data_IF_836254366320
#
_entry.id   IF_836254366320
#
_cell.length_a   1.000
_cell.length_b   1.000
_cell.length_c   1.000
_cell.angle_alpha   90.00
_cell.angle_beta   90.00
_cell.angle_gamma   90.00
#
_symmetry.space_group_name_H-M   'P 1'
#
loop_
_entity.id
_entity.type
_entity.pdbx_description
1 polymer ?
#
# COMPACT_ATOMS: atom_id res chain seq x y z
N UNK A 1 -9.46 -8.11 -19.57
CA UNK A 1 -9.78 -7.00 -19.03
C UNK A 1 -9.03 -6.73 -17.80
N UNK A 2 -7.60 -5.75 -17.90
CA UNK A 2 -7.22 -5.64 -16.83
C UNK A 2 -7.77 -4.94 -15.81
N UNK A 3 -7.54 -6.20 -14.54
CA UNK A 3 -8.39 -5.69 -13.06
C UNK A 3 -7.49 -4.45 -12.41
N UNK A 4 -7.77 -3.50 -12.25
CA UNK A 4 -7.67 -1.79 -11.91
C UNK A 4 -7.28 -1.97 -10.34
N UNK A 5 -6.66 -2.84 -9.55
CA UNK A 5 -6.39 -2.93 -8.36
C UNK A 5 -6.44 -1.55 -7.50
N UNK A 6 -7.48 -1.73 -6.82
CA UNK A 6 -8.03 -0.51 -6.08
C UNK A 6 -7.23 -0.83 -4.28
N UNK A 7 -6.63 0.18 -4.10
CA UNK A 7 -6.43 0.15 -2.73
C UNK A 7 -7.34 1.33 -1.86
N UNK A 8 -8.01 0.96 -0.27
CA UNK A 8 -8.72 1.80 0.45
C UNK A 8 -7.56 2.80 1.46
N UNK A 9 -7.13 3.80 0.42
CA UNK A 9 -6.36 4.61 1.86
C UNK A 9 -6.52 5.75 3.13
N UNK A 10 -6.04 5.89 4.00
CA UNK A 10 -6.88 6.84 4.60
C UNK A 10 -6.08 7.85 4.10
N UNK A 11 -6.60 9.18 4.55
CA UNK A 11 -6.27 10.64 3.87
C UNK A 11 -4.66 11.24 4.22
N UNK A 12 -3.84 10.53 5.39
CA UNK A 12 -2.50 10.63 5.27
C UNK A 12 -1.49 10.08 4.76
N UNK A 13 -2.25 8.69 4.48
CA UNK A 13 -1.42 7.86 3.06
C UNK A 13 -1.93 8.25 1.30
N UNK A 14 -2.76 8.48 1.52
CA UNK A 14 -3.18 9.33 -0.04
C UNK A 14 -2.08 10.46 -0.25
N UNK A 15 -2.32 11.22 1.00
CA UNK A 15 -1.39 12.45 0.68
C UNK A 15 0.08 11.99 0.42
N UNK A 16 0.58 11.41 1.03
CA UNK A 16 1.80 10.96 0.63
C UNK A 16 1.99 10.16 -0.31
N UNK A 17 1.65 9.40 -0.67
CA UNK A 17 1.10 8.77 -1.93
C UNK A 17 1.09 9.71 -3.42
N UNK A 18 0.47 10.50 -3.25
CA UNK A 18 -0.06 11.97 -4.35
C UNK A 18 0.79 12.78 -4.15
N UNK A 19 1.72 13.11 -3.12
CA UNK A 19 2.73 13.78 -2.83
C UNK A 19 1.87 15.03 -2.75
N UNK A 20 1.03 15.30 -1.93
CA UNK A 20 0.07 16.76 -1.73
C UNK A 20 0.17 16.85 0.00
N UNK A 21 -0.85 17.72 0.30
CA UNK A 21 -0.84 18.24 1.30
C UNK A 21 -2.23 17.17 2.06
N UNK A 22 -2.16 17.05 3.37
CA UNK A 22 -3.62 15.98 3.75
C UNK A 22 -4.85 17.05 3.42
N UNK A 23 -4.67 17.98 3.64
CA UNK A 23 -5.54 19.37 3.69
C UNK A 23 -6.44 19.02 1.90
N UNK A 24 -4.91 19.42 1.11
CA UNK A 24 -5.18 18.73 -0.23
C UNK A 24 -6.70 17.78 -0.65
N UNK A 25 -6.02 16.67 -0.34
CA UNK A 25 -6.89 15.43 0.04
C UNK A 25 -8.91 15.52 0.34
N UNK A 26 -8.15 16.12 1.77
CA UNK A 26 -9.76 16.44 1.86
C UNK A 26 -10.44 17.33 1.13
N UNK A 27 -9.92 18.48 0.33
CA UNK A 27 -10.88 19.07 -0.25
C UNK A 27 -11.22 18.69 -1.49
N UNK A 28 -10.13 17.59 -2.10
CA UNK A 28 -10.37 17.24 -3.44
C UNK A 28 -11.32 15.72 -2.69
N UNK A 29 -11.88 14.89 -1.73
CA UNK A 29 -12.84 14.00 -1.52
C UNK A 29 -14.15 15.04 -1.29
N UNK A 30 -14.14 16.09 -1.16
CA UNK A 30 -15.32 16.62 -0.86
C UNK A 30 -15.98 17.55 -1.46
N UNK A 31 -14.86 17.77 -2.63
CA UNK A 31 -15.32 18.21 -4.12
C UNK A 31 -15.29 16.86 -5.31
N UNK A 32 -15.45 15.54 -4.60
CA UNK A 32 -15.27 14.24 -5.74
C UNK A 32 -14.51 13.85 -6.62
N UNK A 33 -13.36 14.90 -6.42
CA UNK A 33 -12.23 14.86 -7.37
C UNK A 33 -11.51 13.33 -7.23
N UNK A 34 -11.56 12.57 -5.98
CA UNK A 34 -10.84 11.55 -5.45
C UNK A 34 -12.11 10.06 -5.31
N UNK A 35 -12.12 9.29 -5.96
CA UNK A 35 -12.82 8.35 -5.02
C UNK A 35 -13.06 7.89 -3.56
N UNK A 36 -13.68 8.22 -2.89
CA UNK A 36 -13.59 8.66 -1.45
C UNK A 36 -14.92 8.22 -0.79
N UNK A 37 -14.68 7.50 0.58
CA UNK A 37 -15.99 7.36 0.85
C UNK A 37 -16.15 7.52 2.93
N UNK A 38 -16.57 7.98 3.18
CA UNK A 38 -16.49 8.22 4.67
C UNK A 38 -17.13 6.85 5.38
N UNK A 39 -15.86 6.00 6.09
CA UNK A 39 -16.21 5.52 6.97
C UNK A 39 -15.59 6.12 8.58
N UNK A 40 -17.12 6.00 9.68
CA UNK A 40 -16.61 5.57 10.84
C UNK A 40 -15.89 7.31 11.47
N UNK A 41 -16.84 8.35 10.54
CA UNK A 41 -16.36 9.70 10.70
C UNK A 41 -15.09 9.87 9.76
N UNK A 42 -14.58 8.91 9.35
CA UNK A 42 -12.61 8.89 8.74
C UNK A 42 -13.35 9.11 7.10
N UNK A 43 -12.33 9.66 6.72
CA UNK A 43 -11.90 9.77 4.84
C UNK A 43 -11.32 8.62 4.30
N UNK A 44 -11.90 7.52 3.62
CA UNK A 44 -11.32 6.78 3.38
C UNK A 44 -11.10 6.80 1.73
N UNK A 45 -9.98 6.92 1.19
CA UNK A 45 -9.39 7.23 -0.37
C UNK A 45 -9.26 6.00 -0.62
N UNK A 46 -10.05 5.51 -1.88
CA UNK A 46 -9.73 4.40 -2.92
C UNK A 46 -8.11 5.01 -3.97
N UNK A 47 -7.65 4.44 -4.15
CA UNK A 47 -6.32 4.88 -5.12
C UNK A 47 -6.12 3.27 -5.88
N UNK A 48 -5.93 4.23 -7.00
CA UNK A 48 -5.98 2.80 -8.38
C UNK A 48 -4.06 2.13 -8.10
N UNK A 49 -4.03 1.29 -7.38
CA UNK A 49 -2.62 0.95 -7.67
C UNK A 49 -1.20 1.17 -8.82
N UNK A 50 -1.98 1.04 -9.90
CA UNK A 50 -1.59 1.37 -11.55
C UNK A 50 -0.83 2.69 -11.02
N UNK A 51 -1.88 3.42 -10.71
CA UNK A 51 -1.13 4.87 -10.93
C UNK A 51 0.77 5.10 -9.89
N UNK A 52 1.09 3.92 -9.30
CA UNK A 52 1.93 4.82 -8.15
C UNK A 52 2.62 3.62 -8.45
N UNK A 53 2.64 2.44 -8.64
CA UNK A 53 3.26 0.93 -8.80
C UNK A 53 3.34 0.30 -10.12
N UNK A 54 4.82 -0.16 -10.77
CA UNK A 54 4.88 -0.02 -12.05
C UNK A 54 3.96 -1.93 -11.94
N UNK A 55 3.21 -2.59 -12.92
CA UNK A 55 2.69 -3.67 -13.16
C UNK A 55 3.47 -4.68 -12.63
N UNK A 56 5.15 -4.89 -12.68
CA UNK A 56 5.44 -6.01 -12.28
C UNK A 56 6.29 -5.60 -10.48
N UNK A 57 5.91 -4.31 -9.96
CA UNK A 57 6.01 -4.10 -8.70
C UNK A 57 4.61 -5.10 -8.36
N UNK A 58 3.78 -4.41 -8.93
CA UNK A 58 2.03 -5.07 -7.87
C UNK A 58 2.20 -6.29 -8.63
N UNK A 59 2.54 -7.25 -9.68
CA UNK A 59 3.13 -9.23 -9.86
C UNK A 59 3.84 -9.38 -8.19
N UNK A 60 5.45 -8.52 -8.46
CA UNK A 60 5.89 -9.16 -7.46
C UNK A 60 5.34 -8.84 -5.70
N UNK A 61 4.54 -7.72 -5.07
CA UNK A 61 3.78 -7.55 -4.54
C UNK A 61 2.75 -8.88 -3.82
N UNK A 62 2.44 -9.12 -5.17
CA UNK A 62 1.21 -9.95 -4.92
C UNK A 62 1.79 -11.53 -4.20
N UNK A 63 2.65 -12.21 -5.47
CA UNK A 63 3.59 -13.16 -5.19
C UNK A 63 4.21 -13.33 -3.79
N UNK A 64 4.97 -11.89 -3.13
CA UNK A 64 5.27 -12.18 -1.64
C UNK A 64 3.81 -12.64 -0.87
N UNK A 65 3.06 -12.38 -1.03
CA UNK A 65 1.90 -11.85 0.03
C UNK A 65 1.30 -13.28 -0.19
N UNK A 66 1.32 -14.07 -1.24
CA UNK A 66 0.72 -15.39 -1.92
C UNK A 66 1.74 -16.35 -1.58
N UNK A 67 2.91 -16.05 -0.75
CA UNK A 67 3.83 -16.83 -0.79
C UNK A 67 4.33 -16.89 0.55
N UNK A 68 3.42 -16.02 1.39
CA UNK A 68 3.35 -15.62 3.32
C UNK A 68 5.17 -15.48 3.03
N UNK A 69 5.34 -14.73 2.47
CA UNK A 69 7.06 -14.12 2.48
C UNK A 69 6.68 -12.52 2.68
N UNK A 70 6.05 -12.30 3.52
CA UNK A 70 5.56 -11.10 4.42
C UNK A 70 5.07 -11.41 5.61
N UNK A 71 5.66 -11.35 6.25
CA UNK A 71 5.70 -11.71 8.01
C UNK A 71 5.11 -10.18 9.03
N UNK A 72 4.20 -10.57 9.32
CA UNK A 72 4.06 -9.41 10.79
C UNK A 72 4.92 -10.14 11.99
N UNK A 73 5.44 -8.67 12.26
CA UNK A 73 6.22 -8.71 13.51
C UNK A 73 5.70 -8.61 14.87
N UNK A 74 6.33 -8.76 15.94
CA UNK A 74 5.66 -8.53 17.23
C UNK A 74 5.22 -7.04 17.20
N UNK A 75 5.58 -6.26 16.12
CA UNK A 75 5.52 -4.58 16.64
C UNK A 75 4.57 -4.39 15.61
N UNK A 76 3.12 -3.74 16.33
CA UNK A 76 2.12 -3.28 15.52
C UNK A 76 2.35 -2.37 14.60
N UNK A 77 2.25 -3.49 12.99
CA UNK A 77 2.62 -2.80 11.59
C UNK A 77 3.63 -2.44 11.11
N UNK A 78 3.93 -3.62 11.81
CA UNK A 78 5.71 -3.67 11.10
C UNK A 78 5.55 -5.02 11.13
N UNK A 79 6.59 -5.25 9.88
CA UNK A 79 6.45 -6.63 8.62
C UNK A 79 8.23 -6.99 8.40
N UNK A 80 8.34 -8.65 8.60
CA UNK A 80 9.35 -8.90 7.57
C UNK A 80 9.15 -9.38 6.81
N UNK A 81 9.82 -8.58 5.00
CA UNK A 81 9.68 -9.30 4.13
C UNK A 81 10.77 -9.91 3.83
N UNK A 82 10.93 -11.00 3.48
CA UNK A 82 11.62 -12.26 3.32
C UNK A 82 11.92 -11.67 1.43
N UNK A 83 13.39 -11.62 0.92
CA UNK A 83 14.24 -11.80 -0.31
C UNK A 83 13.80 -12.83 -0.60
N UNK A 84 14.17 -12.82 -2.21
CA UNK A 84 13.81 -14.06 -3.38
C UNK A 84 15.09 -14.91 -2.98
N UNK A 85 15.67 -14.50 -2.01
CA UNK A 85 17.12 -15.52 -1.98
C UNK A 85 16.59 -16.05 -0.86
N UNK A 86 15.46 -16.07 -0.11
CA UNK A 86 14.90 -16.90 1.09
C UNK A 86 15.96 -16.29 2.36
N UNK A 87 16.67 -15.55 2.09
CA UNK A 87 17.62 -16.08 3.48
C UNK A 87 17.58 -13.79 4.09
N UNK A 88 17.60 -13.54 2.81
CA UNK A 88 17.72 -12.08 3.43
C UNK A 88 16.29 -11.72 3.74
N UNK A 89 16.37 -10.61 5.19
CA UNK A 89 15.19 -9.92 5.23
C UNK A 89 15.35 -8.55 5.32
N UNK A 90 14.16 -7.55 5.16
CA UNK A 90 14.03 -6.22 4.94
C UNK A 90 12.80 -5.83 5.74
N UNK A 91 13.16 -4.85 7.05
CA UNK A 91 12.12 -4.30 7.49
C UNK A 91 11.09 -3.86 6.89
N UNK A 92 10.16 -3.76 6.83
CA UNK A 92 9.19 -2.73 6.23
C UNK A 92 7.40 -2.69 7.38
N UNK A 93 7.36 -1.38 7.46
CA UNK A 93 6.28 -0.96 7.70
C UNK A 93 5.29 -0.37 6.12
N UNK A 94 4.18 -0.07 6.43
CA UNK A 94 3.51 0.63 5.17
C UNK A 94 3.90 1.83 4.60
N UNK A 95 4.88 2.59 5.23
CA UNK A 95 5.65 4.19 5.06
C UNK A 95 6.86 3.73 4.78
N UNK A 96 7.86 2.56 5.24
CA UNK A 96 8.90 2.85 5.30
C UNK A 96 9.27 0.96 5.02
N UNK A 97 10.62 1.32 4.22
CA UNK A 97 11.06 -0.31 4.08
C UNK A 97 12.17 -0.25 4.10
N UNK A 98 13.20 -0.89 4.64
CA UNK A 98 14.76 -1.21 4.29
C UNK A 98 15.23 -1.81 3.12
N UNK A 99 14.58 -2.25 2.01
CA UNK A 99 15.41 -2.49 1.07
C UNK A 99 15.76 -1.05 0.58
N UNK A 100 16.60 -1.48 -0.40
CA UNK A 100 17.79 -0.15 -1.39
C UNK A 100 16.42 0.82 -1.71
N UNK A 101 15.75 0.55 -2.59
CA UNK A 101 14.66 1.65 -3.42
C UNK A 101 13.63 2.14 -2.13
N UNK A 102 13.62 1.44 -1.11
CA UNK A 102 12.79 2.40 0.23
C UNK A 102 13.55 2.83 0.91
N UNK A 103 15.00 2.97 1.07
CA UNK A 103 15.91 3.49 1.77
C UNK A 103 16.08 4.82 0.13
N UNK A 104 16.51 4.70 -0.78
CA UNK A 104 16.44 5.48 -1.40
C UNK A 104 15.07 6.99 -1.37
N UNK A 105 14.03 6.46 -0.59
CA UNK A 105 12.58 7.03 -0.92
C UNK A 105 11.71 6.68 -1.68
N UNK A 106 11.57 5.62 -2.53
CA UNK A 106 11.03 5.63 -3.49
C UNK A 106 9.95 4.33 -2.99
N UNK A 107 8.99 4.04 -3.85
CA UNK A 107 7.70 3.27 -4.04
C UNK A 107 8.71 2.07 -3.94
N UNK A 108 8.16 0.32 -3.46
CA UNK A 108 8.74 -0.19 -3.43
C UNK A 108 7.63 -1.49 -3.18
N UNK A 109 7.65 -2.81 -3.96
CA UNK A 109 6.64 -3.71 -4.08
C UNK A 109 6.56 -4.13 -2.56
N UNK A 110 7.61 -4.15 -1.57
CA UNK A 110 8.00 -4.25 -0.46
C UNK A 110 6.42 -3.65 0.83
N UNK A 111 6.71 -2.37 0.28
CA UNK A 111 5.92 -1.40 0.92
C UNK A 111 4.22 -1.65 0.12
N UNK A 112 4.40 -1.94 -0.73
CA UNK A 112 2.72 -2.29 -1.12
C UNK A 112 2.21 -3.90 -0.33
N UNK A 113 2.93 -4.77 -0.59
CA UNK A 113 2.84 -5.80 -0.09
C UNK A 113 1.93 -5.81 1.59
N UNK A 114 2.92 -4.76 2.40
CA UNK A 114 3.17 -4.42 3.79
C UNK A 114 1.17 -3.20 3.59
N UNK A 115 0.84 -3.09 2.87
CA UNK A 115 -0.62 -2.26 2.70
C UNK A 115 -1.75 -3.45 2.68
N UNK A 116 -1.03 -4.51 1.83
CA UNK A 116 -2.10 -5.14 1.16
C UNK A 116 -2.39 -6.71 2.80
N UNK A 117 -1.17 -6.90 3.46
CA UNK A 117 -1.14 -7.44 4.51
C UNK A 117 -1.83 -6.54 5.64
N UNK A 118 -1.70 -4.86 5.80
CA UNK A 118 -2.28 -4.55 7.00
C UNK A 118 -3.64 -4.64 6.52
N UNK A 119 -4.35 -4.32 5.39
CA UNK A 119 -5.57 -4.25 4.93
C UNK A 119 -6.04 -5.51 4.94
N UNK A 120 -6.56 -6.35 5.65
CA UNK A 120 -6.90 -7.89 5.49
C UNK A 120 -8.29 -7.70 4.83
N UNK A 121 -8.43 -6.96 3.72
CA UNK A 121 -9.94 -6.88 2.77
C UNK A 121 -9.57 -6.86 1.44
N UNK A 122 -8.37 -7.74 0.68
CA UNK A 122 -8.59 -8.11 -0.65
C UNK A 122 -10.30 -7.94 -0.92
N UNK A 123 -11.07 -7.95 -1.84
CA UNK A 123 -12.39 -8.63 -1.75
C UNK A 123 -12.48 -9.78 -2.90
N UNK A 124 -13.32 -10.33 -1.52
CA UNK A 124 -14.42 -11.38 -2.58
C UNK A 124 -15.88 -10.10 -2.57
N UNK A 125 -15.71 -10.03 -3.65
CA UNK A 125 -17.65 -9.52 -3.89
C UNK A 125 -17.88 -10.60 -4.81
N UNK A 126 -18.56 -11.96 -4.09
CA UNK A 126 -19.49 -12.54 -4.70
C UNK A 126 -20.73 -12.13 -4.97
#
# INVERSE_FOLDING_TARGET
>A
MSASTEIQVTTREAATALGVSVRTIQRHAKQGKLNAAKANGRWVITLTIADEYKPAQVAKALELVEQAAIIPTSSNGAFAAIGSDGETWYPVTVHTCGCKAGLSGRNCYHRLAAHLKTRATYGSAA
#
